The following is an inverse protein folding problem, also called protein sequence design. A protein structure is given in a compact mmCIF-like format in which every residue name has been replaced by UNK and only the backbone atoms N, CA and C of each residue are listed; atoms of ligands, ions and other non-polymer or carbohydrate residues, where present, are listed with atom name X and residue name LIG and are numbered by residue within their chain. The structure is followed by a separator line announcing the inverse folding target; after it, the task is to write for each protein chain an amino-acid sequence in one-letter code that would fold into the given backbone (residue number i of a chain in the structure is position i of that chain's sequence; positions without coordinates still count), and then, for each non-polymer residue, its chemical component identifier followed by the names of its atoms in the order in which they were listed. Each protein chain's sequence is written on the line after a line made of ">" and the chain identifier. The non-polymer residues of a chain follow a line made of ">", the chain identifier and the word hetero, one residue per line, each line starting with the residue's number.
data_IF_021043246777
#
_entry.id   IF_021043246777
#
_cell.length_a   1.000
_cell.length_b   1.000
_cell.length_c   1.000
_cell.angle_alpha   90.00
_cell.angle_beta   90.00
_cell.angle_gamma   90.00
#
_symmetry.space_group_name_H-M   'P 1'
#
loop_
_entity.id
_entity.type
_entity.pdbx_description
1 polymer ?
#
# COMPACT_ATOMS: atom_id res chain seq x y z
N UNK A 1 -5.31 -13.43 17.64
CA UNK A 1 -4.39 -12.79 16.15
C UNK A 1 -5.16 -12.39 14.91
N UNK A 2 -5.17 -11.52 14.49
CA UNK A 2 -5.93 -11.10 13.12
C UNK A 2 -5.10 -12.38 11.89
N UNK A 3 -6.34 -12.33 10.94
CA UNK A 3 -6.51 -13.38 10.04
C UNK A 3 -6.56 -12.95 8.62
N UNK A 4 -5.22 -13.32 8.04
CA UNK A 4 -5.58 -12.31 6.81
C UNK A 4 -6.71 -12.61 5.67
N UNK A 5 -7.58 -11.58 5.20
CA UNK A 5 -8.74 -11.81 4.59
C UNK A 5 -8.75 -12.57 2.98
N UNK A 6 -9.09 -13.67 2.86
CA UNK A 6 -9.37 -14.64 1.81
C UNK A 6 -10.46 -14.27 0.93
N UNK A 7 -11.86 -13.96 1.32
CA UNK A 7 -12.98 -14.12 1.15
C UNK A 7 -13.12 -12.89 0.77
N UNK A 8 -13.74 -13.07 -1.68
CA UNK A 8 -13.64 -11.79 -2.32
C UNK A 8 -14.82 -10.80 -1.46
N UNK A 9 -15.70 -11.13 -0.96
CA UNK A 9 -16.38 -10.37 -0.68
C UNK A 9 -15.98 -9.45 0.56
N UNK A 10 -15.30 -9.98 1.39
CA UNK A 10 -14.78 -9.07 2.45
C UNK A 10 -13.51 -8.62 1.72
N UNK A 11 -12.63 -8.72 0.64
CA UNK A 11 -11.55 -8.28 0.35
C UNK A 11 -11.81 -6.97 -0.98
N UNK A 12 -13.03 -7.03 -1.23
CA UNK A 12 -14.27 -5.98 -2.38
C UNK A 12 -14.07 -5.19 -0.92
N UNK A 13 -14.79 -4.99 0.03
CA UNK A 13 -15.31 -4.26 0.84
C UNK A 13 -14.00 -3.37 1.57
N UNK A 14 -12.94 -4.17 1.66
CA UNK A 14 -11.62 -3.71 2.65
C UNK A 14 -10.85 -2.67 1.48
N UNK A 15 -11.18 -2.83 0.17
CA UNK A 15 -10.17 -2.55 -0.62
C UNK A 15 -11.15 -1.27 -0.84
N UNK A 16 -12.38 -1.15 -1.33
CA UNK A 16 -13.29 0.45 -1.33
C UNK A 16 -13.26 1.11 -0.09
N UNK A 17 -13.01 0.44 1.28
CA UNK A 17 -12.82 1.34 2.47
C UNK A 17 -11.40 1.87 1.91
N UNK A 18 -10.34 1.28 2.11
CA UNK A 18 -9.33 1.74 1.64
C UNK A 18 -9.04 3.29 0.69
N UNK A 19 -9.52 2.75 -0.67
CA UNK A 19 -9.73 3.71 -1.23
C UNK A 19 -10.86 4.91 -0.96
N UNK A 20 -11.47 4.72 -0.17
CA UNK A 20 -12.37 5.90 -0.05
C UNK A 20 -11.74 6.78 1.22
N UNK A 21 -11.39 6.06 1.47
CA UNK A 21 -10.36 6.40 3.37
C UNK A 21 -9.13 7.34 2.84
N UNK A 22 -8.59 7.10 1.76
CA UNK A 22 -7.66 7.70 0.91
C UNK A 22 -7.94 8.69 -0.15
N UNK A 23 -9.56 8.68 -0.61
CA UNK A 23 -9.64 9.82 -1.35
C UNK A 23 -10.16 10.63 -0.61
N UNK A 24 -10.84 10.68 0.56
CA UNK A 24 -11.32 11.31 1.28
C UNK A 24 -9.85 12.38 2.09
N UNK A 25 -8.61 12.05 2.38
CA UNK A 25 -7.87 12.76 2.72
C UNK A 25 -6.76 13.40 1.68
N UNK A 26 -6.97 13.08 0.40
CA UNK A 26 -6.69 13.31 -0.74
C UNK A 26 -7.11 14.41 -1.55
N UNK A 27 -7.97 15.42 -1.32
CA UNK A 27 -8.59 16.06 -1.81
C UNK A 27 -8.64 16.99 -3.34
N UNK A 28 -7.12 16.63 -3.57
CA UNK A 28 -6.65 17.34 -4.78
C UNK A 28 -6.95 16.68 -6.47
N UNK A 29 -6.86 16.85 -7.25
CA UNK A 29 -6.70 15.67 -8.63
C UNK A 29 -6.00 16.22 -9.58
N UNK A 30 -5.44 15.96 -10.37
CA UNK A 30 -4.61 15.55 -11.08
C UNK A 30 -4.27 14.89 -12.26
N UNK A 31 -4.48 14.88 -13.77
CA UNK A 31 -4.63 13.91 -14.48
C UNK A 31 -3.00 13.88 -14.83
N UNK A 32 -2.82 12.73 -15.10
CA UNK A 32 -0.62 12.26 -15.16
C UNK A 32 -0.83 11.17 -15.70
N UNK A 33 0.53 11.27 -15.94
CA UNK A 33 1.12 9.35 -16.83
C UNK A 33 1.53 9.08 -15.58
N UNK A 34 1.12 8.26 -15.10
CA UNK A 34 1.55 7.19 -14.07
C UNK A 34 2.33 6.52 -14.58
N UNK A 35 3.71 6.38 -14.04
CA UNK A 35 4.83 5.57 -14.22
C UNK A 35 5.64 4.55 -13.67
N UNK A 36 6.17 3.51 -13.37
CA UNK A 36 6.58 2.22 -13.18
C UNK A 36 7.69 1.46 -13.70
N UNK A 37 7.75 -0.02 -13.43
CA UNK A 37 9.06 -0.88 -14.31
C UNK A 37 8.24 -0.98 -15.29
N UNK A 38 7.22 -1.19 -14.99
CA UNK A 38 6.01 -2.22 -16.75
C UNK A 38 5.66 -0.85 -17.69
N UNK A 39 6.02 0.69 -17.68
CA UNK A 39 5.98 1.10 -18.51
C UNK A 39 4.98 2.63 -17.41
N UNK A 40 3.86 3.59 -18.82
CA UNK A 40 3.71 3.96 -17.87
C UNK A 40 2.32 4.47 -18.63
N UNK A 41 0.99 4.48 -17.68
CA UNK A 41 -0.49 4.88 -18.19
C UNK A 41 -1.22 6.48 -17.79
N UNK A 42 -2.23 6.70 -18.46
CA UNK A 42 -2.89 7.93 -17.97
C UNK A 42 -3.65 7.72 -16.66
N UNK A 43 -3.91 8.30 -16.07
CA UNK A 43 -4.50 8.48 -14.78
C UNK A 43 -4.68 10.07 -13.99
N UNK A 44 -6.03 9.86 -13.51
CA UNK A 44 -6.36 10.35 -12.69
C UNK A 44 -5.92 10.37 -11.31
N UNK A 45 -4.66 11.24 -10.50
CA UNK A 45 -3.95 11.08 -9.14
C UNK A 45 -4.80 11.70 -8.26
N UNK A 46 -5.29 11.70 -7.23
CA UNK A 46 -5.40 12.17 -5.64
C UNK A 46 -4.22 12.34 -5.06
N UNK A 47 -4.32 13.75 -4.61
CA UNK A 47 -3.12 14.15 -3.92
C UNK A 47 -3.58 15.49 -2.61
N UNK A 48 -2.91 15.23 -1.46
CA UNK A 48 -2.46 15.68 -0.32
C UNK A 48 -1.46 16.67 -0.35
N UNK A 49 -1.54 17.88 -0.35
CA UNK A 49 0.10 18.52 0.25
C UNK A 49 0.31 18.60 1.72
N UNK A 50 -0.33 18.44 2.38
CA UNK A 50 0.28 17.83 3.67
C UNK A 50 0.37 16.72 3.89
N UNK A 51 0.01 15.89 3.33
CA UNK A 51 0.70 14.45 3.47
C UNK A 51 2.14 14.14 2.75
N UNK A 52 1.95 15.31 1.60
CA UNK A 52 2.99 15.10 0.31
C UNK A 52 2.63 13.95 0.18
N UNK A 53 1.71 13.01 -0.47
CA UNK A 53 1.16 12.03 -0.87
C UNK A 53 0.10 12.19 -2.06
N UNK A 54 0.51 11.32 -2.98
CA UNK A 54 -0.28 11.04 -4.16
C UNK A 54 -0.92 9.40 -4.51
N UNK A 55 -1.57 9.54 -4.64
CA UNK A 55 -2.60 7.92 -5.19
C UNK A 55 -3.11 7.79 -5.90
N UNK A 56 -3.23 6.25 -6.68
CA UNK A 56 -3.86 6.33 -7.84
C UNK A 56 -4.33 4.40 -7.74
N UNK A 57 -5.44 4.14 -8.15
CA UNK A 57 -6.22 2.56 -8.25
C UNK A 57 -6.34 2.41 -9.91
N UNK A 58 -6.14 1.33 -9.39
CA UNK A 58 -6.37 0.51 -10.60
C UNK A 58 -6.75 -0.90 -10.86
N UNK A 59 -7.90 -1.51 -11.14
CA UNK A 59 -8.58 -2.77 -10.91
C UNK A 59 -7.77 -3.83 -11.95
N UNK A 60 -6.61 -4.71 -11.99
CA UNK A 60 -5.51 -4.80 -12.25
C UNK A 60 -5.95 -6.64 -12.60
N UNK A 61 -6.82 -7.37 -13.43
CA UNK A 61 -7.72 -9.14 -12.69
C UNK A 61 -7.27 -9.44 -12.11
N UNK A 62 -6.58 -10.24 -10.98
CA UNK A 62 -6.70 -10.67 -10.05
C UNK A 62 -6.07 -9.89 -8.81
N UNK A 63 -5.81 -9.01 -9.05
CA UNK A 63 -5.05 -7.62 -7.90
C UNK A 63 -6.02 -6.41 -8.15
N UNK A 64 -6.44 -5.23 -7.24
CA UNK A 64 -6.52 -4.06 -6.97
C UNK A 64 -4.93 -3.86 -6.88
N UNK A 65 -4.66 -2.65 -8.31
CA UNK A 65 -3.38 -2.18 -8.19
C UNK A 65 -3.39 -0.79 -7.51
N UNK A 66 -2.65 -0.31 -6.63
CA UNK A 66 -3.00 0.54 -6.01
C UNK A 66 -1.32 1.58 -5.48
N UNK A 67 -1.27 2.65 -6.21
CA UNK A 67 0.07 2.87 -6.53
C UNK A 67 0.22 4.04 -5.94
N UNK A 68 1.22 4.77 -5.18
CA UNK A 68 1.98 5.90 -4.22
C UNK A 68 3.06 6.52 -4.42
N UNK A 69 2.79 7.60 -4.70
CA UNK A 69 4.41 8.40 -4.78
C UNK A 69 4.16 10.06 -3.86
N UNK A 70 5.54 10.46 -3.69
CA UNK A 70 5.47 11.71 -3.23
C UNK A 70 5.63 12.98 -4.63
N UNK A 71 5.66 13.95 -3.68
CA UNK A 71 5.73 15.45 -4.44
C UNK A 71 4.48 15.61 -5.41
N UNK A 72 4.26 16.88 -5.32
CA UNK A 72 2.82 17.49 -6.09
C UNK A 72 2.70 16.92 -7.53
N UNK A 73 1.86 16.33 -7.71
CA UNK A 73 1.48 16.30 -9.21
C UNK A 73 1.17 17.13 -9.86
N UNK A 74 1.40 17.53 -11.30
CA UNK A 74 1.07 18.59 -12.11
C UNK A 74 0.87 18.11 -13.48
N UNK A 75 -0.65 18.32 -13.62
CA UNK A 75 -1.84 18.20 -15.16
C UNK A 75 -0.79 18.11 -16.00
N UNK A 76 -1.21 16.40 -16.46
CA UNK A 76 -0.47 16.59 -18.18
C UNK A 76 1.09 15.87 -17.97
N UNK A 77 1.69 15.87 -16.54
CA UNK A 77 2.90 15.36 -16.40
C UNK A 77 3.13 13.73 -15.93
N UNK A 78 4.07 13.77 -15.97
CA UNK A 78 4.61 12.21 -15.59
C UNK A 78 5.00 12.20 -13.98
N UNK A 79 4.17 11.53 -13.39
CA UNK A 79 5.19 10.73 -11.97
C UNK A 79 5.27 9.29 -11.86
N UNK A 80 6.73 9.51 -11.04
CA UNK A 80 7.02 8.58 -10.92
C UNK A 80 6.21 7.43 -9.56
N UNK A 81 5.97 6.58 -9.92
CA UNK A 81 5.54 5.04 -8.38
C UNK A 81 7.05 4.91 -7.02
N UNK A 82 6.72 5.89 -5.74
CA UNK A 82 7.51 5.93 -4.84
C UNK A 82 7.26 3.96 -4.55
N UNK A 83 5.89 3.86 -4.34
CA UNK A 83 5.34 2.41 -3.41
C UNK A 83 4.48 1.86 -4.07
N UNK A 84 4.24 0.38 -3.81
CA UNK A 84 2.94 -0.44 -4.25
C UNK A 84 2.69 -1.21 -3.11
N UNK A 85 0.79 -0.77 -3.06
CA UNK A 85 0.63 -1.88 -1.59
C UNK A 85 -0.69 -2.46 -2.55
N UNK A 86 -0.91 -3.24 -3.18
CA UNK A 86 -1.31 -3.80 -4.08
C UNK A 86 -2.10 -4.77 -3.26
N UNK A 87 -3.23 -5.35 -3.07
CA UNK A 87 -4.16 -6.41 -2.66
C UNK A 87 -4.55 -7.54 -3.70
N UNK A 88 -4.91 -9.02 -3.32
CA UNK A 88 -5.89 -9.64 -4.38
C UNK A 88 -7.19 -9.41 -4.12
N UNK A 89 -7.94 -9.72 -5.64
CA UNK A 89 -9.38 -9.41 -5.56
C UNK A 89 -10.11 -11.12 -4.81
N UNK A 90 -9.64 -12.28 -4.71
CA UNK A 90 -10.09 -13.17 -4.38
C UNK A 90 -8.84 -14.22 -3.80
N UNK A 91 -9.17 -14.69 -2.68
CA UNK A 91 -8.24 -16.19 -2.08
C UNK A 91 -7.18 -16.02 -1.59
N UNK A 92 -6.14 -16.93 -0.92
CA UNK A 92 -5.01 -16.23 -0.44
C UNK A 92 -4.07 -16.08 -1.58
N UNK A 93 -3.29 -15.14 -1.90
CA UNK A 93 -2.38 -14.62 -2.94
C UNK A 93 -0.83 -14.41 -2.10
N UNK A 94 0.12 -15.07 -1.98
CA UNK A 94 1.09 -14.60 -1.52
C UNK A 94 2.43 -13.46 -2.26
N UNK A 95 1.97 -14.16 -3.36
CA UNK A 95 2.86 -13.39 -4.76
C UNK A 95 2.95 -11.86 -4.70
N UNK A 96 1.14 -11.12 -3.89
CA UNK A 96 1.15 -10.17 -4.01
C UNK A 96 1.67 -9.55 -2.49
N UNK A 97 2.23 -8.15 -2.52
CA UNK A 97 2.94 -7.68 -1.10
C UNK A 97 1.95 -6.75 -0.49
N UNK A 98 0.63 -6.23 -0.48
CA UNK A 98 -0.31 -5.85 0.56
C UNK A 98 -1.21 -6.92 1.09
N UNK A 99 -1.46 -6.84 2.00
CA UNK A 99 -2.79 -7.83 2.64
C UNK A 99 -3.42 -7.14 3.49
N UNK A 100 -5.26 -7.50 3.24
CA UNK A 100 -5.76 -6.90 4.85
C UNK A 100 -6.11 -8.14 5.47
N UNK A 101 -5.69 -7.91 6.99
CA UNK A 101 -6.33 -8.77 7.94
C UNK A 101 -7.10 -8.36 9.27
N UNK A 102 -7.71 -8.87 9.21
CA UNK A 102 -9.21 -9.23 10.46
C UNK A 102 -9.26 -9.66 11.88
N UNK A 103 -9.07 -8.33 12.97
CA UNK A 103 -8.96 -9.10 14.00
C UNK A 103 -10.23 -10.12 14.60
N UNK A 104 -10.38 -10.55 15.85
CA UNK A 104 -11.40 -10.71 16.66
C UNK A 104 -13.23 -9.81 16.58
N UNK A 105 -12.97 -8.65 16.25
CA UNK A 105 -13.73 -7.64 16.73
C UNK A 105 -13.98 -7.03 15.40
N UNK A 106 -13.58 -7.64 14.29
CA UNK A 106 -14.08 -7.19 12.93
C UNK A 106 -13.45 -6.30 12.66
N UNK A 107 -12.14 -5.80 13.06
CA UNK A 107 -10.97 -4.58 12.83
C UNK A 107 -10.14 -5.10 11.47
N UNK A 108 -10.16 -4.07 10.46
CA UNK A 108 -8.98 -4.56 9.60
C UNK A 108 -8.00 -4.10 9.80
N UNK A 109 -6.80 -4.76 9.39
CA UNK A 109 -5.41 -4.05 9.42
C UNK A 109 -4.69 -4.00 8.21
N UNK A 110 -4.32 -2.91 7.80
CA UNK A 110 -3.36 -2.91 6.14
C UNK A 110 -1.65 -3.29 6.48
N UNK A 111 -1.44 -4.85 6.15
CA UNK A 111 0.06 -5.00 6.46
C UNK A 111 0.82 -5.15 5.15
N UNK A 112 1.78 -5.14 5.01
CA UNK A 112 2.72 -5.64 4.07
C UNK A 112 3.89 -6.21 4.15
N UNK A 113 3.75 -7.40 3.23
CA UNK A 113 4.80 -8.71 3.28
C UNK A 113 6.27 -8.42 3.33
N UNK A 114 6.10 -6.60 2.97
CA UNK A 114 7.86 -6.52 2.86
C UNK A 114 8.76 -6.69 1.81
N UNK A 115 7.89 -7.16 0.78
CA UNK A 115 8.34 -7.56 -1.04
C UNK A 115 8.58 -6.34 -1.63
N UNK A 116 10.19 -6.21 -1.53
CA UNK A 116 10.74 -4.99 -2.67
C UNK A 116 11.49 -5.43 -3.11
N UNK A 117 11.86 -4.67 -4.09
CA UNK A 117 12.68 -5.14 -4.86
C UNK A 117 14.38 -5.04 -4.27
N UNK A 118 15.15 -6.10 -3.71
CA UNK A 118 16.32 -6.57 -3.35
C UNK A 118 15.54 -7.41 -1.71
N UNK A 119 14.68 -7.63 -2.24
CA UNK A 119 14.19 -9.16 -0.95
C UNK A 119 13.82 -8.38 0.46
N UNK A 120 12.73 -9.19 1.27
CA UNK A 120 12.34 -9.49 2.23
C UNK A 120 12.91 -9.17 3.52
N UNK A 121 14.65 -9.76 3.56
CA UNK A 121 15.32 -9.52 4.74
C UNK A 121 15.73 -8.52 4.55
N UNK A 122 16.30 -7.65 3.10
CA UNK A 122 16.77 -6.03 3.10
C UNK A 122 15.44 -5.76 3.87
N UNK A 123 14.28 -5.70 3.64
CA UNK A 123 13.30 -4.60 4.18
C UNK A 123 13.17 -4.57 5.41
N UNK A 124 13.33 -5.77 6.23
CA UNK A 124 13.26 -6.22 7.37
C UNK A 124 14.19 -5.35 8.00
N UNK A 125 15.72 -5.72 7.71
CA UNK A 125 16.63 -5.17 8.18
C UNK A 125 16.39 -3.80 8.81
N UNK A 126 15.81 -3.25 7.30
CA UNK A 126 15.92 -1.82 7.43
C UNK A 126 14.51 -0.92 7.84
N UNK A 127 13.41 -1.55 7.94
CA UNK A 127 12.40 -1.40 8.21
C UNK A 127 12.29 -0.79 10.01
N UNK A 128 12.09 0.18 9.86
CA UNK A 128 11.67 0.70 11.21
C UNK A 128 10.45 0.92 12.04
N UNK A 129 9.41 0.64 11.01
CA UNK A 129 7.49 1.58 11.77
C UNK A 129 7.77 -0.36 12.88
N UNK A 130 6.23 -0.26 12.95
CA UNK A 130 5.66 -1.89 13.60
C UNK A 130 5.61 -3.00 12.80
N UNK A 131 5.37 -3.76 13.25
CA UNK A 131 5.27 -5.25 12.80
C UNK A 131 4.00 -6.02 13.60
N UNK A 132 3.15 -6.28 12.64
CA UNK A 132 1.79 -7.53 13.08
C UNK A 132 2.34 -8.75 12.83
N UNK A 133 1.87 -9.45 13.96
CA UNK A 133 2.16 -11.21 13.36
C UNK A 133 0.35 -11.50 13.07
N UNK A 134 0.03 -12.17 11.96
CA UNK A 134 -1.20 -12.15 11.76
C UNK A 134 -1.09 -14.02 10.83
N UNK A 135 -2.11 -14.88 10.80
CA UNK A 135 -2.54 -15.99 10.41
C UNK A 135 -2.58 -16.33 8.76
N UNK A 136 -1.34 -16.05 7.88
CA UNK A 136 -1.66 -16.58 6.73
C UNK A 136 -1.82 -17.17 6.20
N UNK A 137 -3.51 -17.59 6.56
CA UNK A 137 -3.84 -19.09 6.09
C UNK A 137 -3.37 -20.13 6.55
N UNK A 138 -3.58 -20.33 7.63
CA UNK A 138 -2.83 -21.28 8.28
C UNK A 138 -1.25 -21.70 9.25
N UNK A 139 -1.00 -19.97 8.69
CA UNK A 139 0.68 -19.97 8.83
C UNK A 139 0.85 -18.52 9.71
N UNK A 140 1.49 -18.45 11.07
CA UNK A 140 1.77 -17.35 11.29
C UNK A 140 2.62 -16.72 10.37
N UNK A 141 2.84 -15.78 10.11
CA UNK A 141 3.52 -14.81 9.58
C UNK A 141 3.68 -13.48 10.32
N UNK A 142 4.82 -12.83 10.68
CA UNK A 142 5.26 -11.09 10.71
C UNK A 142 5.03 -10.18 9.71
N UNK A 143 4.55 -8.98 9.14
CA UNK A 143 4.04 -8.29 8.28
C UNK A 143 4.96 -7.13 9.23
N UNK A 144 4.88 -5.65 8.14
CA UNK A 144 5.00 -4.84 8.35
C UNK A 144 3.93 -4.14 8.44
N UNK A 145 3.42 -3.27 9.75
CA UNK A 145 1.76 -2.77 9.79
C UNK A 145 1.84 -1.08 9.02
N UNK A 146 1.11 -1.17 8.10
CA UNK A 146 0.92 -0.05 7.65
C UNK A 146 -0.17 0.93 8.54
N UNK A 147 -1.58 0.22 8.74
CA UNK A 147 -2.13 0.71 9.75
C UNK A 147 -3.40 0.26 9.89
N UNK A 148 -4.69 0.53 10.76
CA UNK A 148 -5.75 0.12 10.48
C UNK A 148 -7.00 1.07 9.45
N UNK A 149 -7.60 0.25 9.29
CA UNK A 149 -8.64 1.08 8.83
C UNK A 149 -9.72 1.27 9.34
N UNK A 150 -10.73 2.54 8.87
CA UNK A 150 -10.89 3.28 10.38
C UNK A 150 -10.19 4.08 10.69
N UNK A 151 -9.55 3.93 11.69
CA UNK A 151 -8.37 4.92 11.91
C UNK A 151 -8.37 6.39 11.79
N UNK A 152 -8.63 7.08 12.13
CA UNK A 152 -9.04 8.64 11.77
C UNK A 152 -7.16 8.82 11.07
N UNK A 153 -6.15 8.38 11.70
CA UNK A 153 -4.97 8.74 11.63
C UNK A 153 -4.44 7.95 10.26
N UNK A 154 -5.33 7.07 9.47
CA UNK A 154 -4.72 5.81 8.80
C UNK A 154 -3.86 6.52 7.50
N UNK A 155 -4.45 7.58 6.86
CA UNK A 155 -4.13 8.14 5.87
C UNK A 155 -2.65 8.67 5.94
N UNK A 156 -2.10 8.84 7.15
CA UNK A 156 -0.93 9.73 7.53
C UNK A 156 -0.27 8.62 8.10
N UNK A 157 -0.53 7.43 8.99
CA UNK A 157 0.21 6.22 8.89
C UNK A 157 0.71 5.34 7.67
N UNK A 158 -0.28 5.36 6.26
CA UNK A 158 0.04 4.90 4.69
C UNK A 158 0.91 5.82 4.35
N UNK A 159 0.98 7.22 4.78
CA UNK A 159 1.75 8.16 3.59
C UNK A 159 3.10 8.04 4.51
N UNK A 160 3.66 7.88 5.99
CA UNK A 160 4.89 7.79 6.66
C UNK A 160 5.39 6.15 5.99
N UNK A 161 4.60 5.25 5.98
CA UNK A 161 4.44 3.98 5.44
C UNK A 161 5.50 3.97 4.14
N UNK A 162 4.76 4.82 2.81
CA UNK A 162 5.31 5.16 1.73
C UNK A 162 6.56 5.66 2.00
N UNK A 163 6.77 7.05 2.55
CA UNK A 163 8.15 7.57 2.43
C UNK A 163 9.30 6.43 3.24
N UNK A 164 9.12 5.43 4.36
CA UNK A 164 9.65 4.50 4.61
C UNK A 164 9.96 3.68 3.78
N UNK A 165 9.34 3.22 2.70
CA UNK A 165 9.69 2.54 1.63
C UNK A 165 10.80 3.55 0.48
N UNK A 166 11.11 4.35 0.71
CA UNK A 166 11.58 5.22 -0.05
C UNK A 166 13.23 5.02 0.68
N UNK A 167 12.57 5.08 1.94
CA UNK A 167 14.17 5.16 2.84
C UNK A 167 14.93 4.21 2.81
N UNK A 168 14.10 2.82 2.53
CA UNK A 168 14.89 1.92 2.74
C UNK A 168 15.48 1.49 1.70
N UNK A 169 14.49 2.08 0.35
CA UNK A 169 15.40 2.17 -0.93
C UNK A 169 16.81 2.50 -1.12
N UNK A 170 16.59 3.85 -0.50
CA UNK A 170 17.95 4.54 -0.78
C UNK A 170 19.10 3.82 0.16
N UNK A 171 18.97 3.54 1.50
CA UNK A 171 19.54 2.67 2.02
C UNK A 171 20.40 1.71 1.65
N UNK A 172 19.42 0.96 1.08
CA UNK A 172 20.02 -0.55 0.31
C UNK A 172 20.68 -0.07 -1.07
N UNK A 173 20.68 1.19 -1.84
CA UNK A 173 21.39 1.70 -2.63
C UNK A 173 23.15 1.98 -2.30
N UNK A 174 22.70 3.19 -0.80
CA UNK A 174 24.22 3.09 -0.41
C UNK A 174 24.85 1.90 -0.09
N UNK A 175 24.32 0.83 0.31
CA UNK A 175 24.88 -0.25 0.54
C UNK A 175 25.17 -1.15 -0.53
N UNK A 176 25.51 -0.74 -1.72
CA UNK A 176 25.03 -2.01 -2.36
C UNK A 176 26.02 -1.12 -3.81
#
# INVERSE_FOLDING_TARGET
>A
MPAVIIAPEKLAAAQALFAETLLAALPQKAACTVSGAGGGFEAEVSYSPELDLWYAMQAQGKKCWNGFGIGQPVAGKKVSIAAEINFPTEGLNRAVSGVFAEDGDGGVWVLHRGKIRGGKELFFRHFGGETLTADDGGKEETFALVGRLGDTDFAAELAAFVKEILRIKAAAKACG
#
